data_IF_743536282635
#
_entry.id   IF_743536282635
#
_cell.length_a   1.000
_cell.length_b   1.000
_cell.length_c   1.000
_cell.angle_alpha   90.00
_cell.angle_beta   90.00
_cell.angle_gamma   90.00
#
_symmetry.space_group_name_H-M   'P 1'
#
loop_
_entity.id
_entity.type
_entity.pdbx_description
1 polymer ?
#
# COMPACT_ATOMS: atom_id res chain seq x y z
N UNK A 1 -9.75 -19.19 3.39
CA UNK A 1 -8.74 -18.13 3.46
C UNK A 1 -9.27 -17.26 2.62
N UNK A 2 -10.13 -16.76 3.02
CA UNK A 2 -11.20 -14.77 1.86
C UNK A 2 -11.46 -13.75 3.19
N UNK A 3 -10.91 -13.88 4.66
CA UNK A 3 -11.45 -13.12 5.62
C UNK A 3 -10.57 -11.88 6.05
N UNK A 4 -9.36 -11.57 4.97
CA UNK A 4 -8.29 -10.83 5.47
C UNK A 4 -8.85 -9.76 4.80
N UNK A 5 -9.79 -8.88 3.76
CA UNK A 5 -10.02 -7.65 3.40
C UNK A 5 -11.17 -6.97 3.86
N UNK A 6 -11.09 -5.60 4.17
CA UNK A 6 -12.40 -5.21 4.73
C UNK A 6 -13.81 -4.93 3.87
N UNK A 7 -14.76 -5.95 4.54
CA UNK A 7 -16.00 -4.79 3.98
C UNK A 7 -15.92 -3.30 3.19
N UNK A 8 -16.26 -3.35 2.30
CA UNK A 8 -16.82 -1.79 1.59
C UNK A 8 -17.76 -1.47 2.64
N UNK A 9 -18.77 -1.35 2.81
CA UNK A 9 -19.48 -0.78 4.09
C UNK A 9 -18.46 -0.69 4.85
N UNK A 10 -17.95 -1.77 5.84
CA UNK A 10 -17.24 -1.48 6.89
C UNK A 10 -15.86 -0.05 6.52
N UNK A 11 -15.46 -0.20 5.03
CA UNK A 11 -14.95 1.02 4.86
C UNK A 11 -15.19 2.28 4.90
N UNK A 12 -16.46 2.53 4.23
CA UNK A 12 -17.05 3.44 4.50
C UNK A 12 -17.94 4.45 5.23
N UNK A 13 -18.19 3.59 6.44
CA UNK A 13 -18.70 3.57 7.70
C UNK A 13 -17.61 3.96 8.57
N UNK A 14 -16.01 3.59 8.12
CA UNK A 14 -15.10 3.75 9.44
C UNK A 14 -14.07 4.53 8.53
N UNK A 15 -13.89 4.72 7.81
CA UNK A 15 -12.74 5.69 7.10
C UNK A 15 -13.46 6.73 6.59
N UNK A 16 -12.22 7.83 6.52
CA UNK A 16 -12.22 8.67 5.58
C UNK A 16 -12.35 8.78 4.32
N UNK A 17 -13.39 9.64 3.08
CA UNK A 17 -12.90 9.74 1.86
C UNK A 17 -11.35 10.49 1.75
N UNK A 18 -10.29 10.40 1.26
CA UNK A 18 -9.15 11.10 0.96
C UNK A 18 -9.51 12.06 -0.09
N UNK A 19 -10.02 11.95 -0.91
CA UNK A 19 -10.42 13.44 -1.68
C UNK A 19 -11.44 14.40 -1.09
N UNK A 20 -11.77 13.80 -0.13
CA UNK A 20 -12.49 14.57 1.26
C UNK A 20 -11.68 15.42 1.90
N UNK A 21 -10.71 14.95 1.65
CA UNK A 21 -9.28 15.87 2.45
C UNK A 21 -8.93 16.58 1.45
N UNK A 22 -9.36 18.09 1.44
CA UNK A 22 -8.66 18.84 -0.11
C UNK A 22 -7.48 19.74 0.29
N UNK A 23 -6.60 18.87 -0.25
CA UNK A 23 -4.93 19.72 -0.54
C UNK A 23 -4.03 19.06 -1.22
N UNK A 24 -3.46 19.77 -2.29
CA UNK A 24 -2.21 19.28 -3.07
C UNK A 24 -1.22 18.73 -2.10
N UNK A 25 -1.33 17.48 -1.97
CA UNK A 25 0.10 17.10 -1.51
C UNK A 25 0.60 15.53 -1.59
N UNK A 26 1.22 15.85 -2.78
CA UNK A 26 2.68 14.94 -3.06
C UNK A 26 3.65 14.80 -1.49
N UNK A 27 2.81 14.49 -0.89
CA UNK A 27 4.11 13.89 0.74
C UNK A 27 3.10 13.41 1.50
N UNK A 28 4.40 12.47 1.37
CA UNK A 28 4.32 10.61 2.31
C UNK A 28 3.25 10.62 3.70
N UNK A 29 3.10 12.30 3.98
CA UNK A 29 2.33 12.51 5.27
C UNK A 29 1.10 12.97 5.05
N UNK A 30 0.05 12.34 5.59
CA UNK A 30 -1.16 13.05 5.22
C UNK A 30 -1.48 13.32 6.70
N UNK A 31 -2.43 15.17 6.95
CA UNK A 31 -2.96 15.48 7.83
C UNK A 31 -4.23 15.41 8.06
N UNK A 32 -4.90 15.79 9.39
CA UNK A 32 -6.47 15.60 9.29
C UNK A 32 -6.99 16.79 8.95
N UNK A 33 -5.71 17.80 8.93
CA UNK A 33 -6.94 19.55 8.71
C UNK A 33 -5.06 19.79 8.24
N UNK A 34 -4.78 19.77 6.97
CA UNK A 34 -3.94 20.84 6.23
C UNK A 34 -3.52 21.75 6.03
N UNK A 35 -4.77 22.84 6.30
CA UNK A 35 -5.30 23.93 6.33
C UNK A 35 -5.26 24.55 7.65
N UNK A 36 -5.01 24.44 9.05
CA UNK A 36 -4.33 25.18 9.78
C UNK A 36 -2.90 24.63 10.40
N UNK A 37 -2.43 25.97 10.29
CA UNK A 37 -0.73 25.76 11.12
C UNK A 37 -0.71 24.92 12.02
N UNK A 38 -0.25 23.75 11.69
CA UNK A 38 -0.01 22.94 13.27
C UNK A 38 -0.77 21.72 12.85
N UNK A 39 -2.04 21.09 11.52
CA UNK A 39 -2.45 20.09 11.34
C UNK A 39 -1.95 18.93 12.00
N UNK A 40 -3.03 18.20 12.84
CA UNK A 40 -2.11 16.98 13.16
C UNK A 40 -2.37 15.64 12.23
N UNK A 41 -1.22 15.25 12.31
CA UNK A 41 -1.10 14.06 11.18
C UNK A 41 -2.20 12.69 11.48
N UNK A 42 -2.56 12.50 10.52
CA UNK A 42 -4.16 11.76 10.58
C UNK A 42 -3.82 10.25 11.47
N UNK A 43 -4.24 9.53 11.86
CA UNK A 43 -4.72 8.39 12.25
C UNK A 43 -6.23 7.97 12.08
N UNK A 44 -6.18 6.60 11.23
CA UNK A 44 -7.31 6.32 11.01
C UNK A 44 -7.68 5.72 9.75
N UNK A 45 -8.56 5.02 9.35
CA UNK A 45 -9.04 4.51 7.95
C UNK A 45 -9.27 5.69 6.56
N UNK A 46 -8.28 5.50 5.79
CA UNK A 46 -8.67 6.06 4.78
C UNK A 46 -9.19 5.38 3.68
N UNK A 47 -10.01 6.22 2.41
CA UNK A 47 -10.43 5.16 1.24
C UNK A 47 -10.12 6.04 0.35
N UNK A 48 -10.62 5.99 -1.20
CA UNK A 48 -11.16 6.75 -2.50
C UNK A 48 -11.63 5.96 -3.00
N UNK A 49 -13.03 6.34 -3.67
CA UNK A 49 -14.09 5.71 -4.89
C UNK A 49 -13.55 6.21 -6.27
N UNK A 50 -14.29 5.50 -7.22
CA UNK A 50 -14.00 5.52 -8.46
C UNK A 50 -15.81 5.90 -8.70
N UNK A 51 -15.88 7.22 -10.03
CA UNK A 51 -16.86 7.55 -10.03
C UNK A 51 -18.37 6.74 -9.76
N UNK A 52 -18.39 5.64 -9.97
CA UNK A 52 -19.02 4.67 -9.78
C UNK A 52 -19.30 4.16 -8.78
N UNK A 53 -18.40 4.92 -7.51
CA UNK A 53 -18.55 4.68 -6.15
C UNK A 53 -18.09 3.14 -5.81
N UNK A 54 -17.32 2.67 -6.41
CA UNK A 54 -16.71 1.08 -5.99
C UNK A 54 -15.37 1.81 -5.46
N UNK A 55 -14.98 1.06 -4.83
CA UNK A 55 -13.19 1.80 -4.27
C UNK A 55 -12.68 1.18 -4.74
N UNK A 56 -11.51 2.17 -4.80
CA UNK A 56 -9.97 2.61 -5.88
C UNK A 56 -9.13 1.53 -4.78
N UNK A 57 -9.29 1.77 -3.41
CA UNK A 57 -8.02 1.63 -2.33
C UNK A 57 -8.52 1.62 -0.86
N UNK A 58 -8.15 1.33 0.19
CA UNK A 58 -8.14 1.52 1.02
C UNK A 58 -6.79 1.25 1.63
N UNK A 59 -6.70 2.45 3.02
CA UNK A 59 -5.30 1.92 3.68
C UNK A 59 -5.42 2.23 5.39
N UNK A 60 -4.75 1.81 6.18
CA UNK A 60 -4.73 2.70 7.45
C UNK A 60 -3.74 3.60 7.60
N UNK A 61 -3.76 4.77 8.13
CA UNK A 61 -2.90 5.72 8.53
C UNK A 61 -2.10 5.86 10.27
N UNK A 62 -1.41 5.94 10.49
CA UNK A 62 -0.48 6.40 11.90
C UNK A 62 0.15 7.49 11.59
N UNK A 63 0.49 8.53 12.32
CA UNK A 63 0.71 9.40 12.77
C UNK A 63 1.28 10.42 11.17
N UNK A 64 0.18 10.33 10.72
CA UNK A 64 0.49 10.44 9.14
C UNK A 64 0.54 9.55 8.37
N UNK A 65 1.44 8.45 8.49
CA UNK A 65 2.00 7.79 7.26
C UNK A 65 1.16 6.07 7.22
N UNK A 66 1.33 5.80 6.00
CA UNK A 66 0.47 4.43 5.77
C UNK A 66 1.62 3.59 6.49
N UNK A 67 0.61 2.56 7.06
CA UNK A 67 0.81 1.20 8.06
C UNK A 67 -0.23 0.93 7.52
N UNK A 68 -0.05 -1.08 8.34
CA UNK A 68 -1.11 -1.91 8.25
C UNK A 68 -1.55 -2.19 6.55
N UNK A 69 -2.63 -2.73 6.57
CA UNK A 69 -2.68 -3.31 5.12
C UNK A 69 -3.39 -2.07 4.34
N UNK A 70 -2.81 -2.37 2.94
CA UNK A 70 -3.27 -1.42 2.15
C UNK A 70 -3.91 -2.34 0.92
N UNK A 71 -4.96 -2.40 0.05
CA UNK A 71 -5.75 -2.95 -0.54
C UNK A 71 -6.45 -1.93 -1.85
N UNK A 72 -6.20 -2.09 -3.09
CA UNK A 72 -6.61 -1.24 -4.39
C UNK A 72 -7.00 -2.39 -5.06
N UNK A 73 -7.91 -2.26 -6.19
CA UNK A 73 -9.37 -2.58 -6.23
C UNK A 73 -9.23 -1.84 -8.03
N UNK A 74 -9.46 -2.88 -8.69
CA UNK A 74 -10.23 -2.15 -10.40
C UNK A 74 -11.49 -1.77 -10.26
N UNK A 75 -12.28 -0.90 -11.16
CA UNK A 75 -13.25 -0.55 -11.36
C UNK A 75 -14.53 -1.44 -11.27
N UNK A 76 -14.41 -2.86 -11.63
CA UNK A 76 -15.01 -3.51 -11.18
C UNK A 76 -15.26 -4.00 -10.12
N UNK A 77 -14.45 -3.76 -9.16
CA UNK A 77 -14.73 -4.05 -7.35
C UNK A 77 -13.95 -5.27 -7.57
N UNK A 78 -13.09 -6.09 -8.27
CA UNK A 78 -12.38 -6.96 -7.99
C UNK A 78 -10.85 -6.76 -7.30
N UNK A 79 -9.94 -7.29 -6.56
CA UNK A 79 -8.85 -6.95 -5.93
C UNK A 79 -7.45 -6.49 -7.08
N UNK A 80 -7.13 -5.08 -7.09
CA UNK A 80 -6.31 -4.89 -7.73
C UNK A 80 -4.56 -5.53 -6.99
N UNK A 81 -4.53 -4.88 -5.89
CA UNK A 81 -3.17 -5.13 -5.20
C UNK A 81 -3.33 -5.47 -3.94
N UNK A 82 -2.66 -6.57 -2.80
CA UNK A 82 -2.78 -6.44 -1.89
C UNK A 82 -1.43 -5.65 -0.74
N UNK A 83 -1.36 -5.05 -0.05
CA UNK A 83 0.43 -5.33 0.69
C UNK A 83 0.28 -4.93 1.99
N UNK A 84 1.27 -4.71 3.12
CA UNK A 84 1.31 -4.47 3.94
C UNK A 84 2.07 -2.96 3.71
N UNK A 85 1.89 -2.06 4.51
CA UNK A 85 2.53 -0.74 4.65
C UNK A 85 3.17 -0.31 6.29
N UNK A 86 4.47 -0.14 6.50
CA UNK A 86 4.86 0.36 7.60
C UNK A 86 5.64 1.77 7.25
N UNK A 87 5.25 2.93 8.52
CA UNK A 87 5.77 3.88 7.82
C UNK A 87 5.69 4.92 6.13
N UNK A 88 4.90 4.40 5.54
CA UNK A 88 5.15 4.97 4.40
C UNK A 88 5.76 3.93 3.16
N UNK A 89 6.19 2.65 3.60
CA UNK A 89 6.96 1.69 2.66
C UNK A 89 6.30 0.29 2.76
N UNK A 90 6.03 -0.23 1.62
CA UNK A 90 5.68 -1.40 1.70
C UNK A 90 6.69 -2.70 2.32
N UNK A 91 6.32 -3.06 2.92
CA UNK A 91 7.07 -4.54 4.10
C UNK A 91 6.39 -5.80 3.20
N UNK A 92 7.05 -6.94 3.75
CA UNK A 92 6.23 -8.34 3.50
C UNK A 92 5.83 -8.56 1.61
N UNK A 93 4.83 -9.53 1.83
CA UNK A 93 4.21 -9.82 0.69
C UNK A 93 3.69 -8.89 -0.19
N UNK A 94 3.66 -8.57 -1.20
CA UNK A 94 2.99 -8.00 -2.37
C UNK A 94 2.38 -8.65 -3.43
N UNK A 95 0.82 -8.82 -3.77
CA UNK A 95 0.14 -9.55 -4.55
C UNK A 95 -0.50 -8.62 -5.55
N UNK A 96 -0.58 -9.01 -6.70
CA UNK A 96 -1.55 -8.19 -7.88
C UNK A 96 -1.91 -9.46 -8.80
N UNK A 97 -3.29 -8.75 -9.12
CA UNK A 97 -4.60 -9.28 -10.02
C UNK A 97 -4.32 -8.55 -11.36
N UNK A 98 -4.97 -9.62 -12.01
CA UNK A 98 -5.48 -9.14 -13.53
C UNK A 98 -6.84 -8.59 -12.74
N UNK A 99 -7.72 -7.81 -13.54
CA UNK A 99 -8.88 -7.72 -13.58
C UNK A 99 -10.30 -8.84 -13.30
N UNK A 100 -9.70 -10.31 -14.14
CA UNK A 100 -9.95 -11.18 -14.33
C UNK A 100 -9.86 -12.06 -12.77
N UNK A 101 -9.61 -11.67 -12.04
CA UNK A 101 -8.77 -12.27 -10.60
C UNK A 101 -7.39 -13.21 -10.90
N UNK A 102 -6.76 -13.20 -12.15
CA UNK A 102 -5.43 -14.22 -11.86
C UNK A 102 -4.70 -13.46 -11.49
N UNK A 103 -3.80 -13.79 -10.58
CA UNK A 103 -2.29 -13.65 -10.24
C UNK A 103 -1.49 -12.83 -11.25
N UNK A 104 -1.23 -11.82 -11.29
CA UNK A 104 -0.72 -11.27 -11.70
C UNK A 104 0.92 -11.09 -11.17
N UNK A 105 1.78 -10.35 -10.24
CA UNK A 105 2.92 -10.71 -9.67
C UNK A 105 2.17 -11.05 -8.47
N UNK A 106 3.48 -11.78 -7.66
CA UNK A 106 3.85 -11.96 -6.11
C UNK A 106 5.11 -11.37 -6.22
N UNK A 107 5.34 -10.08 -5.01
CA UNK A 107 6.76 -9.98 -4.56
C UNK A 107 7.17 -9.67 -3.49
N UNK A 108 7.99 -9.71 -2.55
CA UNK A 108 8.82 -9.72 -1.06
C UNK A 108 9.07 -8.06 -0.86
N UNK A 109 9.20 -7.29 -0.01
CA UNK A 109 9.64 -6.56 -0.37
C UNK A 109 10.06 -6.21 1.36
N UNK A 110 11.17 -5.22 1.95
CA UNK A 110 11.70 -4.80 2.99
C UNK A 110 12.05 -3.39 2.91
N UNK A 111 11.96 -2.64 4.04
CA UNK A 111 12.26 -0.83 3.42
C UNK A 111 11.43 -0.49 1.96
N UNK A 112 10.61 -1.26 1.43
CA UNK A 112 10.24 -0.54 0.09
C UNK A 112 10.79 -1.27 -0.84
N UNK A 113 12.49 -2.15 -0.52
CA UNK A 113 13.27 -2.77 -1.49
C UNK A 113 12.43 -4.21 -1.61
N UNK A 114 12.15 -4.38 -3.04
CA UNK A 114 11.57 -5.66 -3.71
C UNK A 114 13.36 -7.07 -3.41
N UNK A 115 12.73 -7.56 -3.02
CA UNK A 115 13.89 -8.84 -2.26
C UNK A 115 13.45 -9.97 -3.83
N UNK A 116 12.51 -10.43 -3.76
CA UNK A 116 11.40 -11.56 -4.47
C UNK A 116 10.53 -10.48 -5.84
N UNK A 117 10.28 -11.12 -6.71
CA UNK A 117 9.16 -11.06 -7.74
C UNK A 117 9.37 -12.11 -8.53
N UNK A 118 8.17 -12.80 -8.78
CA UNK A 118 7.49 -13.17 -9.79
C UNK A 118 5.98 -12.86 -10.70
N UNK A 119 6.08 -12.51 -11.63
CA UNK A 119 5.34 -11.66 -12.66
C UNK A 119 4.74 -12.87 -13.77
N UNK A 120 3.77 -13.03 -14.25
CA UNK A 120 3.12 -13.72 -15.13
C UNK A 120 2.26 -13.39 -16.06
N UNK A 121 1.78 -13.36 -16.87
CA UNK A 121 1.22 -12.63 -18.08
C UNK A 121 -0.39 -13.23 -17.84
N UNK A 122 -1.61 -12.96 -18.80
CA UNK A 122 -2.67 -13.28 -18.88
C UNK A 122 -2.89 -14.49 -18.71
N UNK A 123 -2.15 -15.52 -19.67
CA UNK A 123 -2.05 -17.15 -20.11
C UNK A 123 -1.79 -17.37 -18.86
N UNK A 124 -1.54 -17.32 -17.79
CA UNK A 124 -0.38 -17.70 -16.60
C UNK A 124 1.29 -18.02 -16.86
N UNK A 125 1.76 -17.46 -18.21
CA UNK A 125 2.93 -17.96 -18.37
C UNK A 125 3.99 -16.78 -17.16
N UNK A 126 5.04 -17.53 -16.69
CA UNK A 126 5.81 -16.64 -15.89
C UNK A 126 6.41 -16.04 -16.93
N UNK A 127 6.93 -14.57 -16.76
CA UNK A 127 7.52 -13.65 -17.89
C UNK A 127 8.67 -12.75 -17.44
N UNK A 128 8.89 -13.03 -15.77
CA UNK A 128 9.78 -12.39 -15.32
C UNK A 128 9.65 -12.70 -14.16
N UNK A 129 11.14 -12.81 -13.27
CA UNK A 129 11.59 -13.52 -11.85
C UNK A 129 12.80 -12.59 -11.34
N UNK A 130 13.00 -12.39 -10.28
CA UNK A 130 14.12 -12.01 -9.35
C UNK A 130 13.10 -13.29 -7.87
N UNK A 131 14.70 -14.28 -7.89
CA UNK A 131 14.53 -15.11 -7.07
C UNK A 131 15.68 -14.74 -5.42
N UNK A 132 15.79 -13.23 -5.10
CA UNK A 132 16.99 -12.68 -4.43
C UNK A 132 17.54 -11.56 -4.63
N UNK A 133 17.75 -10.87 -3.24
CA UNK A 133 18.08 -9.40 -3.59
C UNK A 133 19.62 -9.54 -4.81
N UNK A 134 19.82 -8.31 -5.28
CA UNK A 134 21.22 -8.17 -6.04
C UNK A 134 21.90 -7.13 -4.89
N UNK A 135 23.36 -7.38 -5.25
CA UNK A 135 24.12 -6.64 -4.25
C UNK A 135 23.87 -4.70 -3.94
N UNK A 136 23.52 -4.18 -5.00
CA UNK A 136 22.76 -2.86 -4.69
C UNK A 136 21.50 -2.78 -4.01
N UNK A 137 20.59 -4.02 -4.16
CA UNK A 137 19.13 -4.27 -2.82
C UNK A 137 19.42 -4.21 -1.33
N UNK A 138 20.69 -5.06 -1.44
CA UNK A 138 21.46 -5.73 -0.02
C UNK A 138 22.14 -4.38 0.38
N UNK A 139 22.85 -3.20 -0.36
CA UNK A 139 23.62 -2.26 0.06
C UNK A 139 22.26 -1.36 0.30
N UNK A 140 21.36 -1.39 -0.24
CA UNK A 140 19.76 -0.31 0.28
C UNK A 140 19.61 -0.72 0.95
N UNK A 141 19.12 -1.65 1.47
CA UNK A 141 18.81 -2.70 2.64
C UNK A 141 19.66 -1.89 4.27
N UNK A 142 20.75 -2.33 4.39
CA UNK A 142 21.57 -2.12 5.24
C UNK A 142 21.54 -0.61 5.21
N UNK A 143 21.86 0.35 4.65
CA UNK A 143 20.89 2.14 4.63
C UNK A 143 20.04 1.85 5.19
N UNK A 144 18.53 1.89 4.84
CA UNK A 144 17.63 1.85 5.55
C UNK A 144 17.22 1.47 6.80
N UNK A 145 18.08 0.13 7.25
CA UNK A 145 18.09 -0.42 9.01
C UNK A 145 18.82 0.82 9.40
N UNK A 146 19.81 1.29 9.03
CA UNK A 146 20.25 1.93 10.17
C UNK A 146 19.65 3.46 10.32
N UNK A 147 19.17 3.79 9.04
CA UNK A 147 18.13 5.23 9.05
C UNK A 147 16.70 4.69 10.00
N UNK A 148 15.83 3.45 9.87
CA UNK A 148 14.98 3.00 10.40
C UNK A 148 15.49 3.02 11.97
N UNK A 149 16.43 2.57 12.37
CA UNK A 149 16.95 2.67 14.28
C UNK A 149 17.49 3.96 14.16
N UNK A 150 17.98 4.96 13.70
CA UNK A 150 18.25 6.36 14.04
C UNK A 150 16.88 6.67 14.37
N UNK A 151 15.58 6.33 13.49
CA UNK A 151 14.11 7.08 13.87
C UNK A 151 13.35 6.47 15.07
N UNK A 152 13.88 5.47 15.32
CA UNK A 152 12.96 4.56 15.77
C UNK A 152 11.83 3.51 15.32
N UNK A 153 12.02 3.54 13.98
CA UNK A 153 10.97 2.92 13.03
C UNK A 153 11.42 1.48 12.61
N UNK A 154 12.43 0.64 13.15
CA UNK A 154 12.78 -0.72 13.48
C UNK A 154 11.40 -1.53 13.54
#
# INVERSE_FOLDING_TARGET
>A
MKNDILDKEYVLNNGINLKALWGEYCSDRILDKPEEEGGKPFTGLAYELYNNGQLIYYCFYKDGFECGEYVEFHENGNIESKQYMKYGQIRGKEELWFEDGKLKSISEYEFGICLTLKEWDYDGKLVKEKLSPIEEDIKNLKRERESNKRLGRD
#
